data_IF_026936932657
#
_entry.id   IF_026936932657
#
_cell.length_a   1.000
_cell.length_b   1.000
_cell.length_c   1.000
_cell.angle_alpha   90.00
_cell.angle_beta   90.00
_cell.angle_gamma   90.00
#
_symmetry.space_group_name_H-M   'P 1'
#
loop_
_entity.id
_entity.type
_entity.pdbx_description
1 polymer ?
#
# COMPACT_ATOMS: atom_id res chain seq x y z
N UNK A 1 -20.70 -1.13 2.88
CA UNK A 1 -20.67 0.07 1.98
C UNK A 1 -19.77 0.66 1.66
N UNK A 2 -19.63 1.09 0.52
CA UNK A 2 -18.61 1.92 -0.39
C UNK A 2 -17.75 2.49 0.32
N UNK A 3 -15.95 1.79 0.40
CA UNK A 3 -15.56 2.63 0.98
C UNK A 3 -14.92 4.48 -0.02
N UNK A 4 -14.61 5.46 0.95
CA UNK A 4 -15.11 7.03 0.56
C UNK A 4 -13.91 7.29 -0.75
N UNK A 5 -13.78 6.20 -1.96
CA UNK A 5 -12.83 6.39 -2.84
C UNK A 5 -13.90 6.87 -4.39
N UNK A 6 -12.91 7.21 -5.57
CA UNK A 6 -13.68 6.93 -6.52
C UNK A 6 -12.55 6.71 -7.70
N UNK A 7 -12.80 6.04 -9.28
CA UNK A 7 -11.97 5.87 -9.96
C UNK A 7 -11.88 4.01 -10.04
N UNK A 8 -11.76 3.77 -11.71
CA UNK A 8 -11.17 2.70 -11.74
C UNK A 8 -9.89 2.26 -11.48
N UNK A 9 -9.23 2.77 -10.97
CA UNK A 9 -7.60 2.41 -11.00
C UNK A 9 -6.51 2.43 -12.30
N UNK A 10 -7.19 3.16 -13.51
CA UNK A 10 -5.90 3.18 -14.56
C UNK A 10 -5.29 4.79 -14.56
N UNK A 11 -4.79 5.09 -15.32
CA UNK A 11 -3.97 6.44 -15.66
C UNK A 11 -5.43 7.22 -15.70
N UNK A 12 -6.11 7.22 -16.91
CA UNK A 12 -7.20 8.03 -17.15
C UNK A 12 -8.47 8.36 -15.86
N UNK A 13 -8.38 7.49 -14.76
CA UNK A 13 -9.14 7.27 -14.02
C UNK A 13 -8.92 6.51 -12.89
N UNK A 14 -7.73 7.30 -12.32
CA UNK A 14 -7.14 6.89 -11.02
C UNK A 14 -8.13 6.88 -9.96
N UNK A 15 -7.63 6.05 -9.08
CA UNK A 15 -8.18 5.58 -7.57
C UNK A 15 -7.76 7.18 -6.55
N UNK A 16 -9.07 7.48 -6.48
CA UNK A 16 -9.05 8.67 -5.25
C UNK A 16 -9.11 8.40 -4.27
N UNK A 17 -8.05 8.16 -3.44
CA UNK A 17 -8.06 7.61 -2.05
C UNK A 17 -7.15 8.24 -0.98
N UNK A 18 -7.38 8.04 0.46
CA UNK A 18 -6.91 8.82 1.92
C UNK A 18 -6.03 7.88 2.27
N UNK A 19 -4.70 8.32 2.87
CA UNK A 19 -4.28 7.49 3.46
C UNK A 19 -4.85 6.89 5.02
N UNK A 20 -4.65 5.63 5.36
CA UNK A 20 -5.29 5.47 6.71
C UNK A 20 -6.02 6.42 7.59
N UNK A 21 -4.92 7.41 8.34
CA UNK A 21 -5.52 8.26 9.14
C UNK A 21 -6.30 9.22 8.29
N UNK A 22 -6.51 9.11 7.14
CA UNK A 22 -7.48 10.05 6.56
C UNK A 22 -6.77 11.87 6.54
N UNK A 23 -5.67 12.14 6.62
CA UNK A 23 -5.05 13.21 6.50
C UNK A 23 -4.40 14.24 5.35
N UNK A 24 -4.11 13.01 4.51
CA UNK A 24 -3.53 13.26 3.24
C UNK A 24 -4.02 12.25 2.12
N UNK A 25 -4.45 13.13 0.82
CA UNK A 25 -5.16 12.80 -0.18
C UNK A 25 -4.10 11.55 -0.83
N UNK A 26 -4.11 10.83 -1.88
CA UNK A 26 -3.39 10.37 -3.00
C UNK A 26 -4.29 9.54 -3.79
N UNK A 27 -3.53 9.69 -4.97
CA UNK A 27 -4.15 9.05 -6.42
C UNK A 27 -3.44 7.87 -6.72
N UNK A 28 -4.02 6.68 -6.77
CA UNK A 28 -3.19 5.57 -7.71
C UNK A 28 -3.94 4.94 -8.91
N UNK A 29 -3.17 4.26 -9.84
CA UNK A 29 -3.47 4.06 -10.77
C UNK A 29 -2.35 2.68 -10.86
N UNK A 30 -2.80 1.48 -12.18
CA UNK A 30 -2.33 0.73 -12.45
C UNK A 30 -1.28 0.99 -13.51
N UNK A 31 0.27 0.54 -14.00
CA UNK A 31 0.86 0.49 -14.73
C UNK A 31 1.02 -0.57 -15.40
N UNK A 32 0.46 -1.58 -15.85
CA UNK A 32 0.68 -3.22 -16.50
C UNK A 32 1.80 -3.03 -17.16
N UNK A 33 2.43 -1.73 -18.34
CA UNK A 33 2.67 -1.79 -19.58
C UNK A 33 4.46 -1.39 -18.54
N UNK A 34 4.78 -1.36 -17.92
CA UNK A 34 5.84 -0.83 -17.27
C UNK A 34 6.60 -1.82 -17.01
N UNK A 35 7.66 -1.51 -16.50
CA UNK A 35 8.78 -3.00 -16.63
C UNK A 35 9.90 -2.76 -15.27
N UNK A 36 9.56 -3.16 -14.23
CA UNK A 36 8.38 -4.04 -14.22
C UNK A 36 6.68 -3.37 -13.62
N UNK A 37 6.16 -4.41 -14.40
CA UNK A 37 4.52 -3.68 -14.27
C UNK A 37 4.42 -2.77 -12.34
N UNK A 38 3.98 -1.63 -12.35
CA UNK A 38 3.83 -1.04 -11.32
C UNK A 38 2.30 -0.64 -10.93
N UNK A 39 1.92 -0.19 -9.90
CA UNK A 39 1.14 0.24 -9.20
C UNK A 39 1.81 1.76 -8.74
N UNK A 40 1.30 3.40 -9.62
CA UNK A 40 1.81 4.37 -9.35
C UNK A 40 1.44 5.26 -8.46
N UNK A 41 1.68 5.76 -7.77
CA UNK A 41 1.50 6.46 -6.52
C UNK A 41 1.57 8.08 -6.66
N UNK A 42 0.61 8.67 -6.22
CA UNK A 42 0.45 10.32 -6.67
C UNK A 42 0.32 11.10 -4.96
N UNK A 43 1.20 11.79 -4.11
CA UNK A 43 0.75 12.22 -3.14
C UNK A 43 1.49 13.44 -2.78
N UNK A 44 0.87 14.68 -2.47
CA UNK A 44 1.66 15.87 -2.19
C UNK A 44 2.99 16.50 -3.38
N UNK A 45 2.37 16.18 -4.77
CA UNK A 45 2.95 16.23 -5.89
C UNK A 45 4.35 15.88 -6.26
N UNK A 46 4.78 14.70 -5.21
CA UNK A 46 5.19 12.82 -5.26
C UNK A 46 5.12 12.04 -6.19
N UNK A 47 5.74 11.28 -7.02
CA UNK A 47 5.12 10.37 -7.39
C UNK A 47 5.91 9.44 -6.72
N UNK A 48 5.32 8.11 -6.69
CA UNK A 48 6.14 6.60 -5.73
C UNK A 48 5.63 5.33 -6.78
N UNK A 49 6.60 4.69 -6.84
CA UNK A 49 5.85 3.54 -8.25
C UNK A 49 6.30 2.40 -6.71
N UNK A 50 5.33 1.59 -7.16
CA UNK A 50 5.38 -0.29 -6.38
C UNK A 50 5.14 -0.87 -7.11
N UNK A 51 5.99 -2.43 -7.12
CA UNK A 51 5.49 -3.51 -7.79
C UNK A 51 4.17 -3.40 -7.79
N UNK A 52 3.04 -3.17 -9.36
CA UNK A 52 1.72 -4.15 -9.24
C UNK A 52 1.35 -5.05 -8.34
N UNK A 53 1.97 -5.87 -8.31
CA UNK A 53 1.50 -6.94 -7.61
C UNK A 53 1.44 -7.28 -5.84
N UNK A 54 1.72 -5.88 -5.51
CA UNK A 54 1.76 -5.99 -4.33
C UNK A 54 0.21 -5.64 -3.44
N UNK A 55 -0.26 -5.58 -4.41
CA UNK A 55 -1.72 -5.71 -4.22
C UNK A 55 -2.11 -6.89 -3.92
N UNK A 56 -1.82 -8.05 -4.81
CA UNK A 56 -2.59 -9.38 -4.32
C UNK A 56 -1.05 -10.37 -3.57
N UNK A 57 0.23 -9.42 -3.85
CA UNK A 57 1.17 -10.61 -2.51
C UNK A 57 0.68 -9.91 -1.43
N UNK A 58 0.08 -8.62 -0.94
CA UNK A 58 -0.15 -8.43 0.53
C UNK A 58 -1.46 -8.56 1.13
N UNK A 59 -2.39 -9.11 0.60
CA UNK A 59 -3.70 -9.71 0.27
C UNK A 59 -3.26 -10.92 0.34
N UNK A 60 -2.61 -11.80 -0.54
CA UNK A 60 -2.45 -13.47 0.50
C UNK A 60 -1.79 -13.55 1.74
N UNK A 61 -0.69 -12.65 2.26
CA UNK A 61 0.07 -12.17 3.09
C UNK A 61 -0.72 -12.25 4.41
N UNK A 62 -1.59 -11.02 4.43
CA UNK A 62 -2.37 -10.91 5.34
C UNK A 62 -3.99 -12.23 5.39
N UNK A 63 -4.43 -12.65 4.22
CA UNK A 63 -4.91 -14.14 4.68
C UNK A 63 -4.35 -15.28 5.44
N UNK A 64 -3.13 -14.85 4.63
CA UNK A 64 -2.43 -16.50 5.28
C UNK A 64 -1.78 -15.91 7.24
N UNK A 65 -1.67 -14.90 7.38
CA UNK A 65 -1.79 -14.09 8.86
C UNK A 65 -2.98 -14.18 9.66
N UNK A 66 -4.03 -14.18 8.94
CA UNK A 66 -5.18 -14.51 9.31
C UNK A 66 -5.52 -13.93 10.96
N UNK A 67 -5.51 -12.52 10.93
CA UNK A 67 -5.08 -11.58 12.09
C UNK A 67 -4.86 -9.93 11.53
N UNK A 68 -5.32 -8.88 12.70
CA UNK A 68 -5.30 -8.00 12.34
C UNK A 68 -3.76 -7.70 12.49
N UNK A 69 -2.82 -6.39 11.68
CA UNK A 69 -1.75 -6.60 11.26
C UNK A 69 -1.25 -5.04 11.67
N UNK A 70 -0.57 -4.62 11.98
CA UNK A 70 -0.25 -3.17 12.33
C UNK A 70 0.30 -2.99 10.83
N UNK A 71 0.01 -1.50 10.29
CA UNK A 71 0.95 -1.03 9.51
C UNK A 71 2.00 -0.63 9.11
N UNK A 72 2.47 0.04 10.28
CA UNK A 72 4.37 0.32 10.36
C UNK A 72 4.62 1.55 9.51
N UNK A 73 4.23 2.37 9.30
CA UNK A 73 4.71 3.31 8.33
C UNK A 73 6.06 4.05 8.80
N UNK A 74 6.66 3.73 7.69
CA UNK A 74 7.88 4.42 8.04
C UNK A 74 8.76 4.69 6.78
N UNK A 75 9.77 5.92 6.48
CA UNK A 75 10.48 6.70 5.34
C UNK A 75 11.52 5.11 4.89
N UNK A 76 12.00 5.42 3.61
CA UNK A 76 13.07 4.44 3.57
C UNK A 76 14.08 4.30 4.36
N UNK A 77 14.31 5.33 4.86
CA UNK A 77 15.32 5.79 5.64
C UNK A 77 15.34 5.81 7.12
N UNK A 78 14.42 5.24 7.33
CA UNK A 78 14.20 4.80 8.73
C UNK A 78 13.58 2.80 8.92
N UNK A 79 13.91 2.70 10.08
CA UNK A 79 13.67 0.89 9.88
C UNK A 79 12.35 1.19 10.41
N UNK A 80 11.76 -0.73 9.79
CA UNK A 80 10.69 -0.44 10.25
C UNK A 80 10.26 -1.89 11.31
N UNK A 81 9.23 -1.36 11.61
CA UNK A 81 8.88 -2.43 13.28
C UNK A 81 8.71 -3.77 12.59
N UNK A 82 9.19 -4.51 13.16
CA UNK A 82 8.84 -6.29 12.90
C UNK A 82 7.77 -6.67 13.29
N UNK A 83 7.27 -7.29 12.67
CA UNK A 83 6.21 -7.52 12.44
C UNK A 83 4.57 -6.45 11.82
N UNK A 84 5.03 -5.87 10.89
CA UNK A 84 4.15 -4.54 10.40
C UNK A 84 4.21 -4.92 9.08
N UNK A 85 3.19 -4.39 8.13
CA UNK A 85 2.99 -3.83 6.54
C UNK A 85 4.29 -3.76 6.22
N UNK A 86 4.70 -2.21 6.91
CA UNK A 86 5.95 -1.71 6.29
C UNK A 86 7.06 -2.87 6.58
N UNK A 87 7.50 -2.97 7.58
CA UNK A 87 8.45 -4.18 7.74
C UNK A 87 8.31 -5.74 6.09
N UNK A 88 6.93 -6.00 6.41
CA UNK A 88 6.72 -7.29 5.13
C UNK A 88 7.16 -6.20 3.71
N UNK A 89 6.83 -5.06 4.04
CA UNK A 89 7.19 -4.62 2.21
C UNK A 89 8.75 -4.53 1.40
N UNK A 90 9.13 -4.44 2.48
CA UNK A 90 10.59 -4.17 2.26
C UNK A 90 11.66 -5.40 3.19
N UNK A 91 10.79 -6.46 3.12
CA UNK A 91 11.86 -7.98 3.89
C UNK A 91 12.30 -8.87 2.35
N UNK A 92 13.62 -9.24 2.64
CA UNK A 92 14.26 -10.48 1.85
C UNK A 92 13.03 -11.22 1.75
N UNK A 93 12.75 -11.78 2.60
CA UNK A 93 11.59 -12.73 2.74
C UNK A 93 9.91 -12.89 2.10
N UNK A 94 9.80 -11.38 1.66
CA UNK A 94 8.87 -11.37 1.02
C UNK A 94 8.60 -11.90 -0.65
N UNK A 95 7.69 -11.98 -1.25
CA UNK A 95 7.74 -12.74 -2.50
C UNK A 95 8.28 -11.74 -3.47
N UNK A 96 8.73 -10.40 -3.54
CA UNK A 96 9.92 -9.73 -4.63
C UNK A 96 11.39 -9.89 -3.78
N UNK A 97 11.36 -10.56 -2.80
CA UNK A 97 12.83 -10.51 -2.32
C UNK A 97 13.50 -9.07 -1.70
N UNK A 98 12.60 -8.48 -1.22
CA UNK A 98 13.16 -6.93 -0.62
C UNK A 98 11.90 -5.95 -0.93
N UNK A 99 12.00 -4.95 -1.22
CA UNK A 99 11.49 -3.41 -1.28
C UNK A 99 10.40 -3.81 -2.45
N UNK A 100 9.19 -3.88 -2.28
CA UNK A 100 8.25 -3.37 -3.36
C UNK A 100 8.31 -2.32 -4.05
N UNK A 101 8.81 -0.68 -3.19
CA UNK A 101 9.06 -0.02 -3.73
C UNK A 101 10.00 -0.19 -4.81
N UNK A 102 9.75 0.58 -6.09
CA UNK A 102 11.01 0.97 -7.17
C UNK A 102 11.92 1.88 -7.27
N UNK A 103 11.11 3.34 -7.25
CA UNK A 103 11.76 4.33 -7.21
C UNK A 103 12.98 4.58 -5.72
N UNK A 104 14.26 4.77 -6.01
CA UNK A 104 15.28 4.35 -4.81
C UNK A 104 15.13 6.23 -4.51
N UNK A 105 14.80 6.17 -2.92
CA UNK A 105 15.04 7.27 -1.61
C UNK A 105 13.77 7.66 -2.03
N UNK A 106 12.23 6.82 -2.73
CA UNK A 106 11.09 6.69 -1.85
C UNK A 106 10.48 5.70 -2.62
N UNK A 107 11.17 4.56 -1.64
CA UNK A 107 10.31 2.97 -1.69
C UNK A 107 9.83 2.87 -0.47
N UNK A 108 10.07 3.96 0.73
CA UNK A 108 9.13 3.62 1.92
C UNK A 108 7.59 4.05 2.03
N UNK A 109 7.26 4.17 2.80
CA UNK A 109 5.89 3.96 3.42
C UNK A 109 4.50 3.27 2.39
N UNK A 110 5.52 1.81 2.03
CA UNK A 110 4.23 0.71 1.91
C UNK A 110 3.47 0.56 2.31
N UNK A 111 3.60 0.58 4.06
CA UNK A 111 2.18 0.86 4.81
C UNK A 111 0.94 1.71 4.93
N UNK A 112 1.63 2.70 4.04
CA UNK A 112 0.86 3.95 4.09
C UNK A 112 0.00 4.24 2.94
N UNK A 113 0.20 3.71 2.07
CA UNK A 113 -0.11 3.74 0.76
C UNK A 113 -0.82 2.55 -0.32
N UNK A 114 0.05 1.42 0.19
CA UNK A 114 -0.48 0.30 -0.21
C UNK A 114 -2.21 -0.37 0.38
N UNK A 115 -2.20 -0.45 1.43
CA UNK A 115 -3.45 -1.42 2.17
C UNK A 115 -4.77 -0.64 1.72
N UNK A 116 -4.57 1.12 1.65
CA UNK A 116 -5.94 1.63 1.03
C UNK A 116 -6.18 0.87 -0.15
N UNK A 117 -5.71 0.85 -0.89
CA UNK A 117 -5.90 0.58 -2.08
C UNK A 117 -6.84 -1.46 -2.11
N UNK A 118 -6.39 -2.10 -1.31
CA UNK A 118 -7.17 -3.19 -1.09
C UNK A 118 -8.43 -3.02 -0.12
N UNK A 119 -8.32 -1.98 0.60
CA UNK A 119 -9.69 -1.58 1.35
C UNK A 119 -10.65 -1.21 -0.06
N UNK A 120 -10.04 -0.38 -1.03
CA UNK A 120 -11.10 0.02 -1.85
C UNK A 120 -11.70 -1.04 -2.81
N UNK A 121 -10.90 -1.87 -2.99
CA UNK A 121 -11.09 -3.39 -3.76
C UNK A 121 -11.95 -4.16 -2.78
N UNK A 122 -12.18 -3.89 -1.68
CA UNK A 122 -12.75 -4.71 -0.41
C UNK A 122 -12.25 -6.07 -0.27
N UNK A 123 -11.01 -5.98 -0.04
CA UNK A 123 -10.25 -7.13 0.14
C UNK A 123 -9.92 -7.30 1.85
N UNK A 124 -9.97 -6.01 2.11
CA UNK A 124 -9.12 -5.73 3.71
C UNK A 124 -10.13 -4.98 4.56
N UNK A 125 -9.80 -5.13 6.10
CA UNK A 125 -10.86 -3.94 6.97
C UNK A 125 -8.99 -3.40 7.09
N UNK A 126 -9.56 -2.24 7.13
CA UNK A 126 -8.47 -1.20 7.58
C UNK A 126 -9.03 -0.43 8.85
N UNK A 127 -8.08 0.07 9.64
CA UNK A 127 -8.74 1.39 10.82
C UNK A 127 -8.32 2.54 9.95
N UNK A 128 -8.80 3.33 10.59
CA UNK A 128 -9.28 4.76 10.36
C UNK A 128 -8.97 5.50 11.56
N UNK A 129 -8.10 5.16 12.45
CA UNK A 129 -7.51 6.09 13.49
C UNK A 129 -6.91 7.11 13.15
N UNK A 130 -5.82 7.82 14.10
CA UNK A 130 -5.17 9.07 13.47
C UNK A 130 -3.68 8.79 13.64
N UNK A 131 -3.34 7.74 14.15
CA UNK A 131 -2.16 6.85 13.99
C UNK A 131 -2.37 5.61 15.19
N UNK A 132 -1.13 4.43 14.02
CA UNK A 132 -1.23 3.10 15.14
C UNK A 132 -2.55 2.09 14.51
N UNK A 133 -2.72 2.39 12.55
CA UNK A 133 -3.54 1.64 12.45
C UNK A 133 -3.41 0.10 12.06
N UNK A 134 -4.11 -0.45 12.06
CA UNK A 134 -3.89 -1.45 11.46
C UNK A 134 -5.29 -2.05 10.22
N UNK A 135 -4.45 -3.67 9.70
CA UNK A 135 -5.48 -4.02 8.72
C UNK A 135 -5.43 -5.49 8.75
N UNK A 136 -6.99 -6.14 8.20
CA UNK A 136 -6.69 -7.57 8.54
C UNK A 136 -7.55 -8.08 7.13
N UNK A 137 -7.05 -8.84 6.64
CA UNK A 137 -8.17 -9.41 4.84
C UNK A 137 -9.38 -10.02 5.71
N UNK A 138 -10.35 -9.85 4.58
CA UNK A 138 -11.74 -10.21 4.40
C UNK A 138 -11.69 -11.47 4.51
#
# INVERSE_FOLDING_TARGET
>A
MAAPFSGSGTKQDPWLLKTPSGTSDISMYKDPSANPPALVCFTSGTELRYHLRAIEDLHQMLKAHGDWMELGNADEQKPAKDGTVEAWGRSPDNPVGGWYGLKKGLRGRFGNYVPPVLEALGLVELEHNPRNNRVRAI
#
